data_IF_086268484587
#
_entry.id   IF_086268484587
#
_cell.length_a   1.000
_cell.length_b   1.000
_cell.length_c   1.000
_cell.angle_alpha   90.00
_cell.angle_beta   90.00
_cell.angle_gamma   90.00
#
_symmetry.space_group_name_H-M   'P 1'
#
loop_
_entity.id
_entity.type
_entity.pdbx_description
1 polymer ?
#
# COMPACT_ATOMS: atom_id res chain seq x y z
N UNK A 1 2.09 7.21 10.82
CA UNK A 1 2.96 8.00 9.72
C UNK A 1 2.02 8.81 9.35
N UNK A 2 2.20 10.05 8.62
CA UNK A 2 1.55 11.10 7.99
C UNK A 2 0.95 11.67 6.94
N UNK A 3 -0.26 11.54 6.34
CA UNK A 3 -0.78 11.94 5.08
C UNK A 3 -1.60 13.56 5.41
N UNK A 4 -0.48 14.29 5.28
CA UNK A 4 -1.44 15.62 5.86
C UNK A 4 -2.16 16.15 4.70
N UNK A 5 -1.72 15.63 3.04
CA UNK A 5 -2.41 16.02 1.80
C UNK A 5 -4.01 15.58 1.90
N UNK A 6 -3.54 14.31 2.39
CA UNK A 6 -4.97 13.12 2.22
C UNK A 6 -5.96 14.10 3.20
N UNK A 7 -5.48 14.31 4.41
CA UNK A 7 -6.57 14.54 5.46
C UNK A 7 -6.97 16.04 5.00
N UNK A 8 -6.18 16.98 4.94
CA UNK A 8 -6.94 18.61 3.69
C UNK A 8 -7.92 18.58 2.61
N UNK A 9 -7.18 17.32 1.64
CA UNK A 9 -7.76 16.86 0.66
C UNK A 9 -9.41 16.24 0.74
N UNK A 10 -9.73 15.84 1.82
CA UNK A 10 -10.68 15.20 2.94
C UNK A 10 -12.26 15.96 2.39
N UNK A 11 -13.05 14.77 1.36
CA UNK A 11 -14.29 15.40 0.90
C UNK A 11 -14.30 16.27 -0.13
N UNK A 12 -12.73 16.52 -0.88
CA UNK A 12 -12.83 17.33 -2.28
C UNK A 12 -12.75 15.79 -3.49
N UNK A 13 -12.82 16.50 -4.89
CA UNK A 13 -12.98 15.85 -5.53
C UNK A 13 -11.02 15.30 -5.81
N UNK A 14 -10.61 15.60 -5.49
CA UNK A 14 -8.98 15.66 -5.18
C UNK A 14 -8.41 14.72 -4.30
N UNK A 15 -9.14 13.74 -3.27
CA UNK A 15 -9.04 12.84 -2.42
C UNK A 15 -8.57 12.17 -2.93
N UNK A 16 -9.13 10.99 -3.78
CA UNK A 16 -8.41 9.29 -4.20
C UNK A 16 -7.05 10.11 -4.51
N UNK A 17 -7.06 11.13 -5.75
CA UNK A 17 -5.50 11.09 -6.29
C UNK A 17 -4.61 11.15 -5.33
N UNK A 18 -4.62 11.84 -4.13
CA UNK A 18 -3.68 12.84 -3.75
C UNK A 18 -3.39 11.66 -2.50
N UNK A 19 -4.61 10.67 -2.11
CA UNK A 19 -4.22 9.57 -1.14
C UNK A 19 -3.35 7.92 -2.16
N UNK A 20 -3.89 8.19 -3.15
CA UNK A 20 -3.51 7.19 -4.09
C UNK A 20 -1.54 7.50 -3.88
N UNK A 21 -1.55 8.51 -4.10
CA UNK A 21 0.03 9.14 -4.36
C UNK A 21 0.88 9.10 -3.03
N UNK A 22 -0.12 9.52 -1.93
CA UNK A 22 0.77 9.94 -0.85
C UNK A 22 1.20 8.57 -0.43
N UNK A 23 0.38 7.07 -0.74
CA UNK A 23 0.13 6.03 0.28
C UNK A 23 1.15 5.03 -0.72
N UNK A 24 1.21 5.70 -2.03
CA UNK A 24 2.08 5.14 -2.69
C UNK A 24 3.52 5.09 -2.63
N UNK A 25 3.89 6.86 -2.27
CA UNK A 25 5.39 6.83 -1.85
C UNK A 25 6.13 6.63 -0.55
N UNK A 26 4.97 6.11 0.12
CA UNK A 26 5.43 5.09 1.46
C UNK A 26 6.23 3.79 1.35
N UNK A 27 5.53 2.86 0.27
CA UNK A 27 6.74 2.18 -0.08
C UNK A 27 6.57 0.32 0.41
N UNK A 28 7.45 -0.23 0.13
CA UNK A 28 7.43 -1.10 1.27
C UNK A 28 8.07 -1.10 2.12
N UNK A 29 8.80 -0.15 2.63
CA UNK A 29 9.21 -0.38 4.29
C UNK A 29 8.24 0.39 4.84
N UNK A 30 7.09 0.98 5.04
CA UNK A 30 6.29 1.68 5.90
C UNK A 30 4.43 0.84 4.95
N UNK A 31 4.42 0.35 3.96
CA UNK A 31 2.87 -1.06 3.92
C UNK A 31 3.28 -2.03 4.09
N UNK A 32 2.03 -2.95 4.54
CA UNK A 32 2.82 -4.77 4.60
C UNK A 32 2.79 -5.58 3.87
N UNK A 33 3.20 -5.07 2.28
CA UNK A 33 3.47 -5.78 1.35
C UNK A 33 4.14 -7.23 1.50
N UNK A 34 5.38 -7.23 2.15
CA UNK A 34 5.86 -8.42 2.58
C UNK A 34 4.81 -9.09 3.24
N UNK A 35 3.86 -8.96 4.28
CA UNK A 35 3.19 -9.34 4.96
C UNK A 35 1.97 -10.32 3.96
N UNK A 36 1.59 -9.54 2.85
CA UNK A 36 0.53 -9.04 2.20
C UNK A 36 0.84 -10.30 0.92
N UNK A 37 1.89 -11.12 0.83
CA UNK A 37 2.81 -11.63 -0.26
C UNK A 37 1.62 -13.06 -0.41
N UNK A 38 1.00 -13.76 -1.26
CA UNK A 38 0.32 -15.15 -1.63
C UNK A 38 1.45 -15.53 -2.35
N UNK A 39 2.12 -15.75 -3.31
CA UNK A 39 2.54 -16.61 -4.15
C UNK A 39 4.03 -16.21 -4.94
N UNK A 40 4.85 -15.00 -4.18
CA UNK A 40 6.36 -15.28 -3.64
C UNK A 40 6.74 -14.80 -2.75
N UNK A 41 7.73 -15.07 -2.26
CA UNK A 41 8.82 -14.76 -1.33
C UNK A 41 9.54 -13.60 -0.62
N UNK A 42 9.54 -12.61 -1.70
CA UNK A 42 9.71 -11.01 -1.36
C UNK A 42 8.95 -10.00 -1.90
N UNK A 43 8.92 -9.38 -1.55
CA UNK A 43 7.95 -7.87 -2.23
C UNK A 43 9.16 -7.36 -2.73
N UNK A 44 8.47 -6.66 -3.88
CA UNK A 44 8.76 -5.08 -4.68
C UNK A 44 7.68 -4.04 -4.42
N UNK A 45 8.42 -2.76 -4.50
CA UNK A 45 7.29 -1.80 -4.88
C UNK A 45 7.29 -0.53 -6.13
N UNK A 46 8.82 -1.21 -6.90
CA UNK A 46 8.46 -0.45 -8.62
C UNK A 46 7.55 -0.17 -9.26
N UNK A 47 6.31 -1.08 -8.77
CA UNK A 47 5.45 -1.14 -9.78
C UNK A 47 4.47 -1.10 -8.51
N UNK A 48 4.20 -0.48 -7.89
CA UNK A 48 2.54 -0.57 -6.82
C UNK A 48 2.00 0.81 -6.91
N UNK A 49 0.77 -0.24 -7.33
CA UNK A 49 -0.50 0.94 -7.37
C UNK A 49 -1.37 0.82 -6.36
N UNK A 50 -2.23 1.86 -5.87
CA UNK A 50 -3.02 1.47 -4.88
C UNK A 50 -4.21 1.93 -5.32
N UNK A 51 -5.27 1.20 -4.78
CA UNK A 51 -6.79 1.68 -4.85
C UNK A 51 -7.44 1.72 -3.76
N UNK A 52 -8.58 2.54 -4.27
CA UNK A 52 -9.39 3.12 -2.90
C UNK A 52 -10.71 1.93 -2.99
N UNK A 53 -11.09 1.00 -2.36
CA UNK A 53 -12.07 0.13 -2.02
C UNK A 53 -13.33 0.06 -1.34
N UNK A 54 -13.05 1.52 -0.23
CA UNK A 54 -14.21 1.89 0.72
C UNK A 54 -13.45 2.98 1.63
N UNK A 55 -14.42 3.80 2.08
CA UNK A 55 -13.99 4.76 2.71
C UNK A 55 -15.31 4.85 3.46
N UNK A 56 -15.04 5.01 4.72
CA UNK A 56 -16.22 5.75 6.01
C UNK A 56 -15.30 6.80 7.15
N UNK A 57 -16.55 7.39 7.40
CA UNK A 57 -15.97 8.69 8.23
C UNK A 57 -16.61 8.64 9.78
N UNK A 58 -15.79 8.56 11.03
CA UNK A 58 -16.46 8.24 12.20
C UNK A 58 -15.83 9.22 13.26
N UNK A 59 -16.66 10.53 13.15
CA UNK A 59 -16.13 12.17 13.42
C UNK A 59 -14.60 12.41 12.72
N UNK A 60 -13.87 12.76 13.38
CA UNK A 60 -12.68 13.30 13.16
C UNK A 60 -11.40 12.12 12.82
N UNK A 61 -11.88 10.66 12.50
CA UNK A 61 -11.13 9.35 12.33
C UNK A 61 -12.20 9.03 10.84
N UNK A 62 -11.29 8.69 9.55
CA UNK A 62 -11.67 8.18 8.21
C UNK A 62 -10.91 6.69 8.45
N UNK A 63 -11.87 5.58 8.39
CA UNK A 63 -11.02 4.60 7.97
C UNK A 63 -11.13 4.14 6.35
N UNK A 64 -10.20 3.83 5.77
CA UNK A 64 -10.19 3.33 4.27
C UNK A 64 -9.96 1.88 4.46
N UNK A 65 -10.40 1.41 3.12
CA UNK A 65 -9.72 -0.16 2.46
C UNK A 65 -9.27 0.04 1.21
N UNK A 66 -7.96 -0.40 1.55
CA UNK A 66 -6.84 -0.24 0.40
C UNK A 66 -6.89 -1.61 -0.11
N UNK A 67 -6.66 -1.52 -2.30
CA UNK A 67 -5.99 -2.75 -2.18
C UNK A 67 -4.44 -2.01 -2.73
N UNK A 68 -3.48 -2.66 -2.58
CA UNK A 68 -2.41 -2.89 -3.45
C UNK A 68 -2.16 -3.92 -4.28
N UNK A 69 -2.07 -3.32 -5.09
CA UNK A 69 -1.18 -4.44 -6.68
C UNK A 69 0.37 -3.78 -6.68
N UNK A 70 1.42 -5.02 -6.52
CA UNK A 70 2.85 -4.62 -6.22
C UNK A 70 3.01 -6.23 -7.34
N UNK A 71 4.52 -5.87 -7.04
CA UNK A 71 5.91 -7.04 -8.10
C UNK A 71 5.71 -7.85 -6.52
N UNK A 72 6.48 -9.54 -6.74
CA UNK A 72 7.40 -10.08 -5.61
C UNK A 72 8.18 -10.93 -6.78
N UNK A 73 9.54 -11.02 -6.01
CA UNK A 73 10.05 -12.33 -6.87
C UNK A 73 10.21 -13.66 -5.62
N UNK A 74 10.40 -14.74 -6.28
CA UNK A 74 10.83 -15.99 -5.58
C UNK A 74 12.47 -15.92 -5.26
N UNK A 75 13.09 -15.53 -4.32
CA UNK A 75 14.15 -15.43 -3.64
C UNK A 75 14.57 -16.90 -3.44
N UNK A 76 15.05 -17.28 -4.50
CA UNK A 76 15.86 -18.45 -4.25
C UNK A 76 17.92 -18.30 -4.19
N UNK A 77 18.33 -19.20 -3.10
CA UNK A 77 19.89 -19.26 -3.22
C UNK A 77 20.66 -19.33 -4.69
N UNK A 78 20.87 -17.98 -5.05
CA UNK A 78 21.31 -17.74 -6.21
C UNK A 78 22.94 -18.20 -5.87
N UNK A 79 22.88 -19.31 -6.49
CA UNK A 79 23.83 -19.90 -6.96
C UNK A 79 24.18 -20.36 -8.42
N UNK A 80 23.98 -18.87 -9.18
CA UNK A 80 24.64 -19.68 -10.84
C UNK A 80 24.78 -18.03 -11.48
N UNK A 81 25.88 -17.71 -12.30
CA UNK A 81 25.82 -16.73 -13.31
C UNK A 81 24.96 -16.58 -14.42
N UNK A 82 23.56 -16.28 -14.25
CA UNK A 82 22.60 -15.95 -15.17
C UNK A 82 22.38 -14.78 -14.78
N UNK A 83 22.21 -13.62 -15.84
CA UNK A 83 22.04 -11.97 -15.73
C UNK A 83 20.62 -12.01 -15.68
N UNK A 84 19.86 -12.99 -16.44
CA UNK A 84 18.48 -12.37 -16.73
C UNK A 84 17.83 -11.94 -15.32
N UNK A 85 16.88 -11.50 -15.59
CA UNK A 85 16.37 -10.69 -14.20
C UNK A 85 15.00 -11.51 -13.82
N UNK A 86 14.88 -11.56 -12.67
CA UNK A 86 14.41 -12.37 -11.90
C UNK A 86 12.61 -12.42 -12.40
N UNK A 87 11.71 -13.25 -12.36
CA UNK A 87 10.39 -13.15 -12.66
C UNK A 87 10.07 -12.58 -11.85
N UNK A 88 9.15 -11.73 -12.00
CA UNK A 88 8.47 -10.86 -11.44
C UNK A 88 6.94 -11.84 -11.03
N UNK A 89 6.11 -11.70 -10.13
CA UNK A 89 4.72 -12.35 -9.79
C UNK A 89 4.20 -11.20 -8.97
N UNK A 90 3.22 -11.04 -10.37
CA UNK A 90 1.85 -9.69 -9.59
C UNK A 90 1.28 -10.36 -8.66
N UNK A 91 1.42 -9.73 -7.31
CA UNK A 91 0.47 -9.61 -5.81
C UNK A 91 -0.24 -8.84 -5.83
N UNK A 92 -1.16 -9.00 -4.83
CA UNK A 92 -2.50 -8.46 -4.18
C UNK A 92 -2.83 -8.56 -3.05
N UNK A 93 -3.08 -7.51 -2.21
CA UNK A 93 -3.31 -7.73 -0.98
C UNK A 93 -4.31 -6.32 -0.28
N UNK A 94 -5.09 -6.58 0.44
CA UNK A 94 -6.20 -5.42 0.96
C UNK A 94 -5.02 -5.36 2.51
N UNK A 95 -5.35 -3.73 2.64
CA UNK A 95 -4.91 -2.85 3.55
C UNK A 95 -6.34 -2.31 4.05
N UNK A 96 -6.25 -2.59 5.52
CA UNK A 96 -7.17 -1.15 6.64
C UNK A 96 -6.19 -0.11 6.92
N UNK A 97 -6.99 1.38 6.58
CA UNK A 97 -6.06 2.57 6.96
C UNK A 97 -6.92 3.02 8.10
N UNK A 98 -6.55 3.74 8.91
CA UNK A 98 -7.31 4.89 9.83
C UNK A 98 -6.20 6.15 9.74
N UNK A 99 -6.93 7.09 9.68
CA UNK A 99 -6.36 8.61 9.70
C UNK A 99 -6.99 9.60 10.11
N UNK A 100 -6.37 10.30 10.73
CA UNK A 100 -7.21 11.42 11.51
C UNK A 100 -7.12 12.46 10.85
N UNK A 101 -7.96 13.29 10.57
CA UNK A 101 -8.11 14.28 9.54
C UNK A 101 -7.53 15.63 10.18
N UNK A 102 -7.51 15.83 11.29
CA UNK A 102 -6.65 17.23 11.82
C UNK A 102 -5.19 17.31 12.04
N UNK A 103 -4.52 16.07 12.57
CA UNK A 103 -3.18 15.87 12.65
C UNK A 103 -2.68 14.91 11.03
N UNK A 104 -3.18 14.46 10.23
CA UNK A 104 -3.09 13.83 9.00
C UNK A 104 -2.18 12.30 10.00
N UNK A 105 -2.57 12.25 11.20
CA UNK A 105 -1.99 10.97 11.38
C UNK A 105 -2.38 9.85 10.89
N UNK A 106 -1.41 8.66 10.01
CA UNK A 106 -2.58 7.60 10.04
C UNK A 106 -1.57 6.03 10.51
N UNK A 107 -2.25 5.12 10.22
CA UNK A 107 -1.94 3.59 10.50
C UNK A 107 -2.47 3.06 9.53
N UNK A 108 -1.84 1.93 9.10
CA UNK A 108 -2.00 0.78 7.91
C UNK A 108 -1.11 -0.47 8.25
N UNK A 109 -2.57 -1.24 8.21
CA UNK A 109 -2.00 -2.80 8.48
C UNK A 109 -2.83 -3.67 7.20
N UNK A 110 -2.10 -4.89 7.14
CA UNK A 110 -3.05 -6.09 6.34
C UNK A 110 -4.30 -5.96 6.68
N UNK A 111 -5.32 -6.05 5.95
CA UNK A 111 -6.50 -6.73 6.19
C UNK A 111 -6.38 -8.46 6.44
N UNK A 112 -6.84 -8.96 7.60
CA UNK A 112 -7.29 -10.11 7.55
C UNK A 112 -8.24 -10.50 7.07
N UNK A 113 -8.94 -11.74 6.39
CA UNK A 113 -9.93 -11.90 5.73
C UNK A 113 -10.98 -12.85 6.40
#
# INVERSE_FOLDING_TARGET
MQLIESAKAWNSEAFESVLKREVAALGKARLPLQQGLAHSSYALDDNLRIVLLDRSQRGRTVRLRLGAFYSGIIAGCNCADDPSPPDEITEYCEMQMELDLDSGDACIALRED
#
